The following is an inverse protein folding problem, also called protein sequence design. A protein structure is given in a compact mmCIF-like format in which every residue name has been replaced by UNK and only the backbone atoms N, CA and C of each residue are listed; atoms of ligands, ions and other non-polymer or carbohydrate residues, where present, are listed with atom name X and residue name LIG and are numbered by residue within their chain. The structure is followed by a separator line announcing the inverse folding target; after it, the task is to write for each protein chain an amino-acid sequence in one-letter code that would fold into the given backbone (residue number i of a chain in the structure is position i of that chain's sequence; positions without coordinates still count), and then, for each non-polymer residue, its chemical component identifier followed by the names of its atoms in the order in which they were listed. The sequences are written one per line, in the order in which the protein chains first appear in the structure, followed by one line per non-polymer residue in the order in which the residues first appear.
data_IF_420901363387
#
_entry.id   IF_420901363387
#
_cell.length_a   1.000
_cell.length_b   1.000
_cell.length_c   1.000
_cell.angle_alpha   90.00
_cell.angle_beta   90.00
_cell.angle_gamma   90.00
#
_symmetry.space_group_name_H-M   'P 1'
#
loop_
_entity.id
_entity.type
_entity.pdbx_description
1 polymer ?
#
# COMPACT_ATOMS: atom_id res chain seq x y z
N UNK A 1 18.97 34.14 -0.34
CA UNK A 1 19.42 32.93 -0.69
C UNK A 1 18.24 32.10 0.40
N UNK A 2 16.82 32.24 -0.11
CA UNK A 2 15.66 32.10 0.52
C UNK A 2 15.30 30.06 -0.04
N UNK A 3 15.35 29.27 1.07
CA UNK A 3 15.25 27.61 0.77
C UNK A 3 13.76 28.07 0.64
N UNK A 4 12.79 27.58 -0.33
CA UNK A 4 11.71 27.54 -0.46
C UNK A 4 11.55 26.13 0.18
N UNK A 5 10.89 25.13 1.37
CA UNK A 5 9.94 24.33 1.98
C UNK A 5 8.98 24.17 0.75
N UNK A 6 9.11 23.15 -0.30
CA UNK A 6 7.77 22.46 -0.59
C UNK A 6 6.95 21.52 0.15
N UNK A 7 6.12 21.78 0.52
CA UNK A 7 4.97 21.60 1.36
C UNK A 7 4.41 20.78 0.66
N UNK A 8 4.22 19.98 -0.23
CA UNK A 8 2.78 19.24 -0.71
C UNK A 8 1.77 19.08 0.41
N UNK A 9 0.25 20.10 0.12
CA UNK A 9 -0.96 19.75 0.23
C UNK A 9 -1.55 18.39 0.19
N UNK A 10 -1.79 17.93 0.87
CA UNK A 10 -3.23 17.04 0.58
C UNK A 10 -4.24 17.71 0.78
N UNK A 11 -5.12 18.54 -0.27
CA UNK A 11 -5.99 19.46 -0.47
C UNK A 11 -6.74 18.76 -1.67
N UNK A 12 -8.26 17.74 -0.97
CA UNK A 12 -9.18 17.39 -1.67
C UNK A 12 -9.95 18.42 -1.43
N UNK A 13 -10.16 19.46 -2.12
CA UNK A 13 -11.56 20.25 -2.03
C UNK A 13 -12.97 19.51 -2.42
N UNK A 14 -13.36 18.45 -1.64
CA UNK A 14 -14.74 17.77 -2.13
C UNK A 14 -16.04 18.82 -2.16
N UNK A 15 -16.25 18.90 -3.30
CA UNK A 15 -17.70 19.57 -3.81
C UNK A 15 -18.80 18.18 -3.16
N UNK A 16 -19.03 19.34 -2.22
CA UNK A 16 -20.60 18.12 -1.29
C UNK A 16 -21.76 17.66 -2.54
N UNK A 17 -21.56 16.80 -2.75
CA UNK A 17 -23.23 16.44 -3.45
C UNK A 17 -24.24 15.24 -2.20
N UNK A 18 -24.88 15.80 -1.43
CA UNK A 18 -25.91 15.00 -0.27
C UNK A 18 -26.31 14.52 -1.56
N UNK A 19 -26.57 12.86 -1.88
CA UNK A 19 -27.53 11.57 -1.54
C UNK A 19 -27.52 10.41 -0.99
N UNK A 20 -28.43 10.33 -0.57
CA UNK A 20 -29.10 9.27 0.77
C UNK A 20 -29.16 8.04 -0.20
N UNK A 21 -28.48 7.07 -0.08
CA UNK A 21 -28.83 5.44 -0.04
C UNK A 21 -29.65 4.96 -0.94
N UNK A 22 -29.49 3.96 -2.13
CA UNK A 22 -30.34 2.48 -2.00
C UNK A 22 -29.82 1.78 -3.39
N UNK A 23 -29.35 0.72 -3.37
CA UNK A 23 -29.30 -0.01 -4.69
C UNK A 23 -28.03 -0.46 -5.22
N UNK A 24 -27.72 -1.64 -6.08
CA UNK A 24 -26.14 -1.49 -6.51
C UNK A 24 -25.72 -0.81 -7.21
N UNK A 25 -24.51 -0.76 -7.67
CA UNK A 25 -23.45 0.23 -7.92
C UNK A 25 -23.95 -0.20 -9.38
N UNK A 26 -24.71 0.36 -10.21
CA UNK A 26 -24.29 0.83 -11.55
C UNK A 26 -23.12 2.25 -11.63
N UNK A 27 -22.35 1.38 -12.50
CA UNK A 27 -21.12 2.92 -12.61
C UNK A 27 -21.63 3.67 -13.26
N UNK A 28 -21.62 4.98 -12.33
CA UNK A 28 -22.18 6.20 -13.33
C UNK A 28 -21.72 6.46 -15.03
N UNK A 29 -22.18 6.99 -15.69
CA UNK A 29 -21.87 7.05 -17.04
C UNK A 29 -20.50 7.77 -17.29
N UNK A 30 -19.76 8.65 -16.20
CA UNK A 30 -18.45 9.26 -16.29
C UNK A 30 -17.78 8.08 -15.73
N UNK A 31 -17.71 6.89 -14.81
CA UNK A 31 -17.07 5.63 -14.26
C UNK A 31 -16.57 5.14 -15.21
N UNK A 32 -17.90 4.41 -16.41
CA UNK A 32 -17.82 3.70 -17.59
C UNK A 32 -16.98 4.42 -18.11
N UNK A 33 -16.84 5.74 -18.52
CA UNK A 33 -16.44 6.26 -19.83
C UNK A 33 -14.75 6.06 -19.19
N UNK A 34 -14.41 6.44 -18.11
CA UNK A 34 -12.94 6.49 -17.41
C UNK A 34 -12.17 5.00 -17.73
N UNK A 35 -13.15 4.11 -17.61
CA UNK A 35 -12.70 3.01 -16.87
C UNK A 35 -12.47 2.07 -18.72
N UNK A 36 -13.18 2.97 -19.78
CA UNK A 36 -13.38 2.56 -21.04
C UNK A 36 -11.92 3.59 -21.96
N UNK A 37 -11.79 4.35 -21.63
CA UNK A 37 -10.65 5.50 -21.28
C UNK A 37 -8.83 4.56 -21.21
N UNK A 38 -9.50 4.21 -19.72
CA UNK A 38 -7.76 3.82 -19.55
C UNK A 38 -7.93 2.27 -19.98
N UNK A 39 -8.79 1.50 -20.20
CA UNK A 39 -8.39 0.56 -21.24
C UNK A 39 -7.62 0.70 -22.56
N UNK A 40 -8.33 1.71 -23.28
CA UNK A 40 -7.90 2.13 -24.63
C UNK A 40 -6.51 2.71 -24.35
N UNK A 41 -5.69 3.42 -23.00
CA UNK A 41 -4.59 3.61 -23.21
C UNK A 41 -3.88 2.30 -22.79
N UNK A 42 -4.34 1.78 -22.31
CA UNK A 42 -4.06 0.30 -21.63
C UNK A 42 -3.84 -0.45 -22.92
N UNK A 43 -4.47 -0.77 -24.11
CA UNK A 43 -3.99 -1.25 -25.02
C UNK A 43 -2.70 -1.09 -25.84
N UNK A 44 -2.90 0.55 -25.78
CA UNK A 44 -2.01 1.35 -26.65
C UNK A 44 -0.72 0.72 -26.05
N UNK A 45 -0.70 1.29 -24.23
CA UNK A 45 0.83 0.45 -23.86
C UNK A 45 1.00 -1.06 -23.84
N UNK A 46 0.12 -1.77 -24.16
CA UNK A 46 0.50 -3.08 -23.91
C UNK A 46 0.94 -3.53 -25.54
N UNK A 47 0.57 -2.60 -27.05
CA UNK A 47 1.04 -2.30 -28.37
C UNK A 47 2.98 -1.78 -28.14
N UNK A 48 2.94 -0.94 -27.27
CA UNK A 48 4.45 -0.63 -26.91
C UNK A 48 5.32 -1.61 -26.66
N UNK A 49 4.68 -2.52 -25.64
CA UNK A 49 5.68 -3.51 -25.28
C UNK A 49 5.60 -5.08 -26.02
N UNK A 50 4.78 -4.49 -27.37
CA UNK A 50 4.60 -6.02 -27.83
C UNK A 50 4.38 -7.08 -27.05
N UNK A 51 2.84 -6.76 -26.68
CA UNK A 51 2.69 -7.49 -25.62
C UNK A 51 1.08 -7.99 -25.66
N UNK A 52 0.47 -9.02 -25.77
CA UNK A 52 -0.81 -9.66 -25.65
C UNK A 52 -1.84 -9.60 -24.71
N UNK A 53 -2.25 -8.79 -24.53
CA UNK A 53 -3.84 -9.43 -22.96
C UNK A 53 -3.73 -10.95 -23.16
N UNK A 54 -3.33 -11.42 -21.94
CA UNK A 54 -3.62 -12.82 -21.56
C UNK A 54 -4.33 -12.94 -20.27
N UNK A 55 -5.65 -12.58 -19.92
CA UNK A 55 -6.22 -11.76 -18.34
C UNK A 55 -7.36 -10.72 -18.55
N UNK A 56 -8.19 -10.76 -17.16
CA UNK A 56 -8.71 -9.77 -17.32
C UNK A 56 -7.92 -8.75 -16.74
N UNK A 57 -8.47 -7.05 -17.11
CA UNK A 57 -8.48 -6.00 -16.95
C UNK A 57 -8.37 -5.67 -15.29
N UNK A 58 -7.84 -5.28 -14.56
CA UNK A 58 -7.99 -5.18 -13.06
C UNK A 58 -7.65 -3.59 -12.87
N UNK A 59 -8.85 -3.33 -12.28
CA UNK A 59 -8.56 -1.46 -12.14
C UNK A 59 -8.29 -1.40 -11.02
N UNK A 60 -7.46 -1.22 -10.36
CA UNK A 60 -6.94 -0.49 -8.81
C UNK A 60 -7.90 0.75 -8.22
N UNK A 61 -7.41 0.80 -7.12
CA UNK A 61 -8.69 1.93 -6.12
C UNK A 61 -8.58 3.24 -6.96
N UNK A 62 -9.96 3.69 -7.07
CA UNK A 62 -10.45 4.80 -7.83
C UNK A 62 -10.22 4.23 -8.85
N UNK A 63 -9.56 3.54 -9.75
CA UNK A 63 -9.47 3.59 -11.22
C UNK A 63 -8.06 5.12 -11.74
N UNK A 64 -7.41 4.76 -10.68
CA UNK A 64 -5.87 5.45 -10.74
C UNK A 64 -5.03 4.68 -11.56
N UNK A 65 -4.95 3.47 -11.59
CA UNK A 65 -4.45 2.04 -12.09
C UNK A 65 -5.02 1.31 -12.48
N UNK A 66 -4.56 0.07 -13.70
CA UNK A 66 -4.96 -0.78 -14.59
C UNK A 66 -3.87 -1.49 -14.35
N UNK A 67 -4.10 -2.88 -14.62
CA UNK A 67 -3.37 -3.91 -14.56
C UNK A 67 -3.98 -5.04 -15.10
N UNK A 68 -2.89 -5.95 -15.60
CA UNK A 68 -3.41 -7.41 -16.24
C UNK A 68 -2.31 -8.21 -16.78
N UNK A 69 -2.10 -9.16 -17.01
CA UNK A 69 -1.35 -10.62 -17.18
C UNK A 69 -1.52 -10.04 -18.53
N UNK A 70 0.28 -10.33 -19.69
CA UNK A 70 -0.14 -10.07 -20.55
C UNK A 70 1.03 -11.12 -21.18
N UNK A 71 0.78 -11.99 -22.43
CA UNK A 71 1.99 -12.58 -23.17
C UNK A 71 2.99 -12.14 -23.79
N UNK A 72 4.15 -12.25 -23.99
CA UNK A 72 5.49 -11.56 -24.79
C UNK A 72 6.26 -12.57 -24.84
N UNK A 73 7.09 -12.26 -26.47
CA UNK A 73 7.82 -13.27 -26.62
C UNK A 73 8.88 -13.70 -25.38
N UNK A 74 9.50 -13.38 -24.55
CA UNK A 74 9.90 -13.94 -23.63
C UNK A 74 9.25 -14.50 -22.28
N UNK A 75 7.94 -14.80 -22.57
CA UNK A 75 7.05 -15.71 -21.83
C UNK A 75 5.65 -14.71 -20.81
N UNK A 76 5.22 -14.98 -19.88
CA UNK A 76 4.12 -14.38 -19.56
C UNK A 76 4.74 -13.68 -18.46
N UNK A 77 3.82 -12.22 -18.39
CA UNK A 77 4.36 -10.47 -17.89
C UNK A 77 3.11 -10.21 -17.17
N UNK A 78 3.59 -9.29 -16.23
CA UNK A 78 2.27 -8.39 -15.73
C UNK A 78 2.38 -6.89 -16.16
N UNK A 79 1.48 -6.51 -17.12
CA UNK A 79 1.59 -4.70 -17.08
C UNK A 79 1.01 -4.02 -16.97
N UNK A 80 1.05 -3.05 -15.85
CA UNK A 80 0.38 -2.05 -15.12
C UNK A 80 0.80 -0.93 -15.81
N UNK A 81 -0.53 0.20 -15.40
CA UNK A 81 -0.83 1.57 -15.72
C UNK A 81 -1.14 2.60 -14.49
N UNK A 82 -0.04 3.24 -14.14
CA UNK A 82 -0.61 4.08 -13.42
C UNK A 82 -0.83 5.64 -13.89
N UNK A 83 -1.80 6.57 -13.61
CA UNK A 83 -2.37 7.35 -14.11
C UNK A 83 -2.32 8.64 -13.38
N UNK A 84 -1.74 9.65 -13.75
CA UNK A 84 -2.03 10.96 -12.62
C UNK A 84 -1.96 12.28 -13.44
N UNK A 85 -1.87 13.37 -12.67
CA UNK A 85 -2.23 14.80 -13.73
C UNK A 85 -1.09 15.47 -13.69
N UNK A 86 -1.12 15.86 -14.88
CA UNK A 86 0.74 15.86 -15.12
C UNK A 86 1.88 16.95 -13.99
N UNK A 87 0.74 17.62 -13.30
CA UNK A 87 1.69 18.60 -11.99
C UNK A 87 2.02 17.82 -11.00
N UNK A 88 0.98 16.09 -10.79
CA UNK A 88 1.84 15.40 -9.92
C UNK A 88 2.59 14.39 -10.13
N UNK A 89 2.37 13.77 -11.43
CA UNK A 89 2.90 12.73 -11.97
C UNK A 89 4.99 12.83 -11.99
N UNK A 90 5.02 13.05 -10.79
CA UNK A 90 6.78 12.38 -10.33
C UNK A 90 6.78 12.13 -9.01
N UNK A 91 8.25 12.37 -8.69
CA UNK A 91 8.34 11.96 -7.51
C UNK A 91 8.19 10.33 -6.81
N UNK A 92 8.63 10.31 -5.53
CA UNK A 92 9.14 8.70 -5.22
C UNK A 92 7.59 8.40 -5.48
N UNK A 93 6.57 8.15 -5.54
CA UNK A 93 5.29 7.44 -5.63
C UNK A 93 5.41 7.01 -7.17
N UNK A 94 5.68 7.67 -7.98
CA UNK A 94 5.88 7.43 -9.45
C UNK A 94 6.45 6.74 -9.84
N UNK A 95 7.79 6.84 -9.71
CA UNK A 95 8.74 5.52 -9.93
C UNK A 95 9.24 4.72 -8.73
N UNK A 96 8.41 4.67 -8.14
CA UNK A 96 8.02 3.30 -6.71
C UNK A 96 8.57 2.05 -7.08
N UNK A 97 7.61 1.59 -7.89
CA UNK A 97 7.64 0.12 -8.52
C UNK A 97 8.94 -0.03 -9.33
N UNK A 98 9.38 0.93 -10.12
CA UNK A 98 11.11 0.97 -10.82
C UNK A 98 11.78 0.94 -10.01
N UNK A 99 12.27 2.01 -8.89
CA UNK A 99 13.26 1.93 -8.17
C UNK A 99 13.07 1.08 -7.10
N UNK A 100 11.98 0.25 -6.71
CA UNK A 100 12.18 -1.02 -6.02
C UNK A 100 12.84 -2.23 -6.71
N UNK A 101 13.29 -2.44 -7.37
CA UNK A 101 14.39 -2.90 -8.02
C UNK A 101 15.93 -2.72 -7.70
N UNK A 102 16.00 -1.89 -6.71
CA UNK A 102 17.59 -1.84 -5.65
C UNK A 102 16.67 -2.83 -4.32
N UNK A 103 15.96 -3.02 -4.02
CA UNK A 103 15.35 -3.73 -2.95
C UNK A 103 15.26 -5.33 -3.23
N UNK A 104 16.61 -5.85 -3.17
CA UNK A 104 16.97 -7.43 -3.06
C UNK A 104 16.74 -8.39 -2.05
N UNK A 105 16.67 -9.28 -2.33
CA UNK A 105 16.56 -10.49 -1.56
C UNK A 105 15.14 -10.94 -1.20
N UNK A 106 13.99 -10.03 -1.71
CA UNK A 106 12.76 -10.13 -1.49
C UNK A 106 12.25 -10.50 -2.68
N UNK A 107 11.29 -11.87 -2.27
CA UNK A 107 9.82 -12.26 -3.25
C UNK A 107 8.98 -11.41 -3.54
N UNK A 108 9.27 -10.77 -5.08
CA UNK A 108 9.14 -9.85 -5.19
C UNK A 108 8.85 -9.30 -6.91
N UNK A 109 7.62 -8.60 -7.96
CA UNK A 109 7.71 -8.42 -9.00
C UNK A 109 9.09 -7.42 -9.12
N UNK A 110 9.77 -7.33 -10.60
CA UNK A 110 10.68 -6.81 -11.33
C UNK A 110 10.32 -5.95 -12.48
N UNK A 111 10.19 -4.85 -12.33
CA UNK A 111 10.10 -4.10 -13.45
C UNK A 111 10.92 -4.24 -14.41
N UNK A 112 10.73 -4.83 -15.80
CA UNK A 112 11.73 -5.27 -17.04
C UNK A 112 11.84 -4.01 -17.64
N UNK A 113 10.90 -3.33 -17.81
CA UNK A 113 10.42 -2.05 -18.58
C UNK A 113 9.61 -1.30 -18.09
N UNK A 114 9.83 0.49 -18.25
CA UNK A 114 8.51 1.29 -18.31
C UNK A 114 9.30 2.34 -18.89
N UNK A 115 7.56 2.97 -19.23
CA UNK A 115 7.51 4.30 -20.25
C UNK A 115 6.12 5.14 -19.84
N UNK A 116 6.88 6.67 -20.06
CA UNK A 116 5.50 7.46 -19.85
C UNK A 116 4.97 7.83 -21.26
N UNK A 117 4.00 8.03 -21.03
CA UNK A 117 3.02 8.66 -22.03
C UNK A 117 2.10 9.47 -21.82
N UNK A 118 1.45 9.91 -23.01
CA UNK A 118 0.62 11.27 -22.15
C UNK A 118 -0.72 11.24 -22.92
N UNK A 119 -2.05 10.75 -22.28
CA UNK A 119 -3.22 10.96 -23.32
C UNK A 119 -4.07 12.18 -22.54
N UNK A 120 -4.76 13.33 -23.34
CA UNK A 120 -4.85 13.85 -22.84
C UNK A 120 -4.34 15.35 -21.73
N UNK A 121 -5.31 15.23 -20.65
CA UNK A 121 -4.53 16.23 -19.16
C UNK A 121 -4.09 14.81 -18.53
N UNK A 122 -3.88 13.66 -18.59
CA UNK A 122 -3.43 12.45 -17.93
C UNK A 122 -1.85 12.23 -18.02
N UNK A 123 -0.85 12.37 -17.95
CA UNK A 123 0.55 11.62 -17.78
C UNK A 123 -0.10 9.76 -17.51
N UNK A 124 0.65 9.43 -17.82
CA UNK A 124 0.13 7.52 -17.71
C UNK A 124 1.46 6.77 -17.67
N UNK A 125 2.36 6.12 -16.79
CA UNK A 125 3.34 5.37 -16.64
C UNK A 125 3.11 3.53 -16.58
N UNK A 126 3.48 3.06 -17.64
CA UNK A 126 3.37 1.67 -18.00
C UNK A 126 4.75 1.13 -17.53
N UNK A 127 4.43 0.48 -16.90
CA UNK A 127 5.27 -0.82 -16.47
C UNK A 127 5.38 -2.30 -16.77
N UNK A 128 5.95 -2.76 -17.27
CA UNK A 128 5.81 -4.11 -17.85
C UNK A 128 6.83 -4.59 -16.78
N UNK A 129 6.63 -6.16 -16.00
CA UNK A 129 7.14 -6.26 -14.95
C UNK A 129 6.74 -7.91 -15.17
N UNK A 130 8.45 -8.83 -14.25
CA UNK A 130 8.26 -10.26 -14.14
C UNK A 130 6.77 -10.41 -13.49
N UNK A 131 6.12 -11.92 -14.12
CA UNK A 131 4.71 -12.11 -13.25
C UNK A 131 4.92 -12.98 -11.90
N UNK A 132 4.33 -12.85 -10.80
CA UNK A 132 5.11 -13.59 -9.57
C UNK A 132 3.67 -14.36 -9.59
N UNK A 133 3.60 -15.90 -9.39
CA UNK A 133 2.75 -17.01 -9.01
C UNK A 133 2.45 -16.64 -8.00
N UNK A 134 1.13 -17.57 -8.11
CA UNK A 134 0.14 -17.81 -6.54
C UNK A 134 -1.17 -16.54 -7.19
N UNK A 135 -1.65 -16.74 -5.62
CA UNK A 135 -3.22 -15.83 -5.65
C UNK A 135 -3.16 -14.93 -4.45
N UNK A 136 -3.68 -13.60 -4.30
CA UNK A 136 -4.21 -13.08 -3.28
C UNK A 136 -4.48 -13.18 -1.71
N UNK A 137 -3.23 -13.20 -0.97
CA UNK A 137 -3.57 -13.58 0.38
C UNK A 137 -5.53 -13.40 0.69
N UNK A 138 -5.88 -12.05 0.30
CA UNK A 138 -7.36 -11.50 0.51
C UNK A 138 -7.38 -10.56 -0.97
N UNK A 139 -8.94 -10.47 -1.52
CA UNK A 139 -9.12 -9.90 -1.96
C UNK A 139 -9.12 -8.17 -1.93
N UNK A 140 -9.33 -8.25 -0.64
CA UNK A 140 -8.98 -6.77 0.01
C UNK A 140 -7.97 -6.40 1.26
N UNK A 141 -7.55 -5.14 1.01
CA UNK A 141 -6.70 -5.18 2.52
C UNK A 141 -6.63 -5.37 3.61
N UNK A 142 -7.88 -5.35 4.25
CA UNK A 142 -8.30 -5.92 5.63
C UNK A 142 -8.89 -7.01 5.65
N UNK A 143 -8.27 -8.32 6.32
CA UNK A 143 -8.53 -9.83 6.50
C UNK A 143 -10.09 -9.64 6.79
N UNK A 144 -10.86 -10.69 5.70
CA UNK A 144 -11.85 -10.90 6.66
C UNK A 144 -12.79 -12.05 6.90
N UNK A 145 -11.64 -12.92 6.08
CA UNK A 145 -11.76 -13.97 6.43
C UNK A 145 -10.51 -14.94 7.22
N UNK A 146 -10.77 -16.45 7.87
CA UNK A 146 -9.25 -17.01 8.71
C UNK A 146 -8.64 -17.27 7.17
N UNK A 147 -7.55 -17.35 7.39
CA UNK A 147 -6.48 -17.62 5.81
C UNK A 147 -5.09 -18.58 7.04
N UNK A 148 -5.18 -19.34 6.20
CA UNK A 148 -4.19 -20.50 7.14
C UNK A 148 -3.19 -20.60 6.20
N UNK A 149 -2.03 -20.31 6.25
CA UNK A 149 -1.11 -20.14 5.74
C UNK A 149 0.09 -21.24 6.56
N UNK A 150 1.17 -21.70 5.45
CA UNK A 150 2.08 -22.71 5.95
C UNK A 150 2.71 -22.16 7.03
N UNK A 151 3.79 -22.57 7.84
CA UNK A 151 4.55 -22.11 8.35
C UNK A 151 5.90 -21.73 7.31
N UNK A 152 6.50 -22.03 6.56
CA UNK A 152 7.63 -21.66 5.70
C UNK A 152 6.85 -20.47 4.60
N UNK A 153 5.70 -19.76 4.64
CA UNK A 153 4.84 -18.58 4.16
C UNK A 153 5.51 -17.63 5.32
N UNK A 154 5.65 -17.93 6.36
CA UNK A 154 5.79 -16.73 7.44
C UNK A 154 7.43 -16.62 7.62
N UNK A 155 8.32 -17.52 7.29
CA UNK A 155 9.71 -17.49 7.38
C UNK A 155 9.63 -16.51 6.15
N UNK A 156 9.04 -17.11 4.89
CA UNK A 156 9.52 -16.06 3.43
C UNK A 156 9.20 -14.60 3.87
N UNK A 157 7.93 -14.25 4.76
CA UNK A 157 7.74 -12.99 4.84
C UNK A 157 8.63 -12.49 5.68
N UNK A 158 8.81 -12.97 6.96
CA UNK A 158 9.96 -12.39 7.68
C UNK A 158 11.37 -12.26 7.43
N UNK A 159 12.11 -13.23 6.03
CA UNK A 159 13.23 -13.39 5.59
C UNK A 159 12.78 -11.79 4.17
N UNK A 160 11.72 -11.62 3.42
CA UNK A 160 11.30 -10.49 3.39
C UNK A 160 12.03 -9.21 3.86
N UNK A 161 10.63 -9.31 5.22
CA UNK A 161 11.02 -7.83 5.59
C UNK A 161 12.25 -7.71 5.94
N UNK A 162 12.85 -8.68 6.65
CA UNK A 162 14.35 -8.25 7.06
C UNK A 162 15.59 -7.86 5.56
N UNK A 163 15.08 -8.25 4.54
CA UNK A 163 15.95 -7.78 3.30
C UNK A 163 15.36 -6.22 3.13
N UNK A 164 14.06 -6.22 3.09
CA UNK A 164 13.65 -4.73 2.98
C UNK A 164 14.03 -3.91 4.10
N UNK A 165 14.24 -4.69 5.27
CA UNK A 165 14.55 -3.17 6.44
C UNK A 165 16.22 -3.16 6.32
N UNK A 166 17.25 -4.00 5.42
CA UNK A 166 18.31 -3.72 5.32
C UNK A 166 19.04 -2.95 4.40
N UNK A 167 17.71 -2.15 3.47
CA UNK A 167 18.32 -1.72 2.03
C UNK A 167 18.42 -0.51 2.55
N UNK A 168 19.27 0.51 1.85
CA UNK A 168 19.83 1.58 2.00
C UNK A 168 18.69 2.32 0.65
N UNK A 169 18.41 3.47 1.34
CA UNK A 169 17.71 4.35 0.48
C UNK A 169 17.28 5.92 1.02
N UNK A 170 17.39 6.49 0.50
CA UNK A 170 16.78 7.94 0.33
C UNK A 170 15.36 8.45 0.53
N UNK A 171 14.58 7.40 -0.20
CA UNK A 171 13.57 7.43 0.01
C UNK A 171 12.41 7.51 1.29
N UNK A 172 11.42 8.10 1.17
CA UNK A 172 10.78 8.33 2.43
C UNK A 172 9.75 7.78 2.34
N UNK A 173 8.73 6.66 3.47
CA UNK A 173 7.67 6.16 2.88
C UNK A 173 6.74 6.66 4.25
N UNK A 174 7.21 7.16 5.36
CA UNK A 174 6.84 7.79 6.66
C UNK A 174 7.79 8.88 7.16
N UNK A 175 7.35 9.85 7.18
CA UNK A 175 8.62 11.45 7.88
C UNK A 175 7.83 11.51 9.20
N UNK A 176 8.89 11.91 10.62
CA UNK A 176 9.09 11.94 11.54
C UNK A 176 7.51 13.02 11.90
N UNK A 177 7.27 14.21 10.92
CA UNK A 177 6.46 15.25 11.36
C UNK A 177 5.41 14.49 10.95
N UNK A 178 4.99 13.97 9.96
CA UNK A 178 3.79 12.98 9.33
C UNK A 178 2.87 12.39 10.21
N UNK A 179 4.37 11.31 11.34
CA UNK A 179 3.89 10.90 12.10
C UNK A 179 3.62 11.31 13.20
N UNK A 180 4.58 12.47 13.82
CA UNK A 180 3.86 12.87 15.26
C UNK A 180 2.09 14.04 15.35
N UNK A 181 2.23 14.32 13.47
CA UNK A 181 1.04 14.92 13.26
C UNK A 181 -0.07 14.45 13.52
N UNK A 182 -0.15 12.88 12.56
CA UNK A 182 -1.62 12.53 12.83
C UNK A 182 -1.44 11.64 14.16
N UNK A 183 -0.12 11.19 14.75
CA UNK A 183 -0.42 10.62 16.14
C UNK A 183 -1.55 11.60 16.91
N UNK A 184 -0.86 12.87 17.10
CA UNK A 184 -1.13 14.23 17.92
C UNK A 184 -2.56 13.65 17.20
N UNK A 185 -3.14 14.45 16.28
CA UNK A 185 -4.69 14.74 16.08
C UNK A 185 -5.76 13.89 16.00
N UNK A 186 -5.42 12.30 16.40
CA UNK A 186 -6.18 11.24 16.57
C UNK A 186 -5.98 11.18 17.70
N UNK A 187 -4.46 10.99 18.80
CA UNK A 187 -4.70 10.45 19.83
C UNK A 187 -4.47 11.79 21.19
N UNK A 188 -3.98 13.18 20.62
CA UNK A 188 -3.70 14.22 21.68
C UNK A 188 -2.18 14.32 22.15
N UNK A 189 -1.85 14.32 23.30
CA UNK A 189 -1.12 14.03 24.28
C UNK A 189 -0.91 12.49 24.95
N UNK A 190 -2.01 11.91 24.60
CA UNK A 190 -2.07 10.70 25.30
C UNK A 190 -0.51 9.38 24.91
N UNK A 191 -0.32 9.80 23.56
CA UNK A 191 0.99 8.74 23.08
C UNK A 191 2.28 9.76 23.82
N UNK A 192 2.48 10.47 24.46
CA UNK A 192 3.74 10.59 24.85
C UNK A 192 4.38 11.00 23.97
N UNK A 193 5.65 10.93 23.67
CA UNK A 193 7.08 11.44 23.21
C UNK A 193 6.77 10.44 21.66
N UNK A 194 6.63 10.98 21.03
CA UNK A 194 6.40 10.33 19.72
C UNK A 194 7.76 10.24 18.46
N UNK A 195 8.72 10.89 18.87
CA UNK A 195 10.09 10.81 18.32
C UNK A 195 10.41 9.26 18.25
N UNK A 196 10.60 9.17 16.69
CA UNK A 196 11.21 7.73 16.40
C UNK A 196 12.48 7.20 16.44
N UNK A 197 13.32 6.12 17.14
CA UNK A 197 14.48 5.92 17.56
C UNK A 197 15.18 5.39 16.26
N UNK A 198 14.40 4.45 15.87
CA UNK A 198 15.27 3.68 15.02
C UNK A 198 14.22 3.78 13.47
N UNK A 199 14.77 3.99 12.25
CA UNK A 199 14.25 3.88 11.18
C UNK A 199 14.92 3.04 10.15
N UNK A 200 14.03 2.55 9.26
CA UNK A 200 14.56 1.00 8.47
C UNK A 200 13.76 1.68 7.01
N UNK A 201 14.10 0.99 5.69
CA UNK A 201 13.27 1.02 4.82
C UNK A 201 11.93 -0.40 5.66
N UNK A 202 11.32 0.44 4.41
CA UNK A 202 9.75 -0.34 4.69
C UNK A 202 8.81 -0.74 3.25
N UNK A 203 8.25 -1.62 2.78
CA UNK A 203 7.37 -1.63 1.75
C UNK A 203 6.81 -0.58 1.72
N UNK A 204 5.85 -0.23 2.85
CA UNK A 204 4.71 1.17 3.29
C UNK A 204 3.61 0.66 2.86
N UNK A 205 3.02 -0.34 2.62
CA UNK A 205 2.00 -0.33 2.25
C UNK A 205 1.16 -2.19 2.41
N UNK A 206 2.37 -2.83 3.13
CA UNK A 206 2.05 -4.19 3.62
C UNK A 206 0.62 -4.29 4.28
N UNK A 207 -0.07 -4.76 3.15
CA UNK A 207 -1.61 -5.55 3.68
C UNK A 207 -1.95 -7.05 3.14
N UNK A 208 -3.10 -7.60 3.18
CA UNK A 208 -3.18 -9.00 2.68
C UNK A 208 -3.47 -8.80 1.52
N UNK A 209 -3.95 -7.76 0.75
CA UNK A 209 -4.22 -7.69 -0.95
C UNK A 209 -2.83 -7.61 -1.24
N UNK A 210 -1.57 -7.03 -0.84
CA UNK A 210 -0.81 -6.93 -2.17
C UNK A 210 0.56 -7.95 -1.27
N UNK A 211 -0.22 -9.34 -0.40
CA UNK A 211 0.63 -10.44 -0.01
C UNK A 211 -0.16 -11.76 -1.19
N UNK A 212 1.41 -12.45 -1.34
CA UNK A 212 0.47 -13.95 -2.27
C UNK A 212 0.94 -15.20 -1.56
N UNK A 213 -0.27 -16.33 -1.76
CA UNK A 213 0.03 -17.46 -1.63
C UNK A 213 -0.04 -18.20 -2.72
N UNK A 214 0.23 -19.36 -3.08
CA UNK A 214 0.90 -20.65 -1.55
C UNK A 214 2.50 -19.86 -0.98
N UNK A 215 2.77 -19.62 -2.18
CA UNK A 215 4.35 -18.82 -1.70
C UNK A 215 4.29 -17.21 -1.54
N UNK A 216 5.24 -16.72 0.00
CA UNK A 216 4.98 -15.59 -0.02
C UNK A 216 5.16 -14.52 -1.05
N UNK A 217 4.90 -13.78 -1.43
CA UNK A 217 5.60 -12.47 -2.39
C UNK A 217 4.92 -11.53 -1.98
N UNK A 218 5.35 -10.36 -1.90
CA UNK A 218 5.20 -8.77 -1.77
C UNK A 218 4.83 -8.28 -3.43
N UNK A 219 3.79 -7.33 -3.51
CA UNK A 219 2.82 -7.02 -4.42
C UNK A 219 3.40 -5.15 -4.32
N UNK A 220 3.10 -4.40 -5.19
CA UNK A 220 3.07 -3.02 -4.98
C UNK A 220 3.49 -1.88 -4.08
N UNK A 221 4.67 -1.76 -5.00
CA UNK A 221 5.73 -1.35 -4.32
C UNK A 221 6.01 0.43 -4.18
N UNK A 222 5.24 1.00 -5.10
CA UNK A 222 5.32 2.34 -5.40
C UNK A 222 5.21 3.44 -4.10
N UNK A 223 5.20 3.08 -2.89
CA UNK A 223 5.00 3.56 -1.57
C UNK A 223 6.42 3.01 -0.67
N UNK A 224 7.56 2.38 -1.26
CA UNK A 224 7.90 2.28 -0.38
C UNK A 224 9.78 3.51 -0.15
N UNK A 225 9.93 3.10 1.08
CA UNK A 225 10.85 4.14 1.33
C UNK A 225 11.53 3.54 3.18
N UNK A 226 11.95 4.88 3.29
CA UNK A 226 12.23 5.11 5.04
C UNK A 226 10.99 4.69 6.04
N UNK A 227 10.97 4.65 7.04
CA UNK A 227 9.67 4.44 8.14
C UNK A 227 10.00 3.64 9.44
N UNK A 228 9.29 4.30 10.82
CA UNK A 228 9.52 3.73 11.74
C UNK A 228 9.72 2.07 11.86
N UNK A 229 11.10 1.47 12.57
CA UNK A 229 11.37 -0.07 12.22
C UNK A 229 9.99 -1.18 12.61
N UNK A 230 9.51 -1.66 12.06
CA UNK A 230 8.51 -2.07 12.58
C UNK A 230 6.95 -2.06 11.56
N UNK A 231 7.03 -0.91 10.93
CA UNK A 231 6.03 -0.06 10.15
C UNK A 231 5.03 -1.29 9.38
N UNK A 232 5.74 -2.05 8.82
CA UNK A 232 5.48 -2.92 7.61
C UNK A 232 4.29 -4.44 8.56
N UNK A 233 5.12 -4.30 9.43
CA UNK A 233 4.22 -5.24 10.66
C UNK A 233 3.00 -4.82 11.06
N UNK A 234 3.29 -3.87 11.72
CA UNK A 234 2.00 -2.62 12.60
C UNK A 234 1.12 -2.29 11.28
N UNK A 235 1.62 -2.23 9.73
CA UNK A 235 -0.11 -2.16 8.68
C UNK A 235 -0.32 -3.83 8.47
N UNK A 236 0.48 -4.76 8.54
CA UNK A 236 -0.25 -5.97 8.42
C UNK A 236 -0.99 -6.01 9.77
N UNK A 237 -0.74 -6.21 10.68
CA UNK A 237 -1.65 -6.74 12.34
C UNK A 237 -2.59 -5.54 12.03
N UNK A 238 -2.27 -4.26 12.01
CA UNK A 238 -3.67 -3.50 11.82
C UNK A 238 -5.23 -3.68 10.26
N UNK A 239 -4.72 -4.24 9.42
CA UNK A 239 -5.41 -4.96 8.32
C UNK A 239 -5.82 -5.90 8.79
N UNK A 240 -5.45 -7.02 9.87
CA UNK A 240 -5.76 -8.16 10.55
C UNK A 240 -6.62 -8.02 11.36
N UNK A 241 -7.47 -7.17 12.20
CA UNK A 241 -7.85 -7.30 13.16
C UNK A 241 -9.65 -7.33 13.49
N UNK A 242 -9.66 -7.63 12.17
CA UNK A 242 -11.28 -8.09 12.06
C UNK A 242 -11.42 -9.74 12.44
N UNK A 243 -10.50 -10.47 12.14
CA UNK A 243 -10.25 -11.77 12.69
C UNK A 243 -9.01 -11.96 13.97
N UNK A 244 -9.52 -12.20 14.91
CA UNK A 244 -8.64 -12.03 16.02
C UNK A 244 -7.46 -13.51 16.12
N UNK A 245 -7.87 -14.64 15.36
CA UNK A 245 -7.17 -15.54 15.54
C UNK A 245 -6.03 -15.45 14.79
N UNK A 246 -6.45 -14.80 13.49
CA UNK A 246 -5.19 -14.30 12.89
C UNK A 246 -4.32 -13.04 12.97
N UNK A 247 -4.93 -12.53 14.04
CA UNK A 247 -4.36 -11.25 14.04
C UNK A 247 -2.97 -11.89 15.57
N UNK A 248 -3.73 -12.70 16.28
CA UNK A 248 -3.17 -13.65 17.41
C UNK A 248 -1.54 -14.45 16.39
N UNK A 249 -1.72 -14.92 15.72
CA UNK A 249 -1.03 -15.68 14.35
C UNK A 249 0.31 -14.38 14.09
N UNK A 250 -0.37 -12.93 13.82
CA UNK A 250 0.43 -12.13 13.29
C UNK A 250 1.85 -11.32 14.44
N UNK A 251 0.84 -11.46 15.56
CA UNK A 251 1.64 -11.20 16.41
C UNK A 251 2.32 -12.21 17.00
N UNK A 252 2.03 -13.48 17.14
CA UNK A 252 3.33 -14.26 17.13
C UNK A 252 4.55 -14.29 16.46
N UNK A 253 3.97 -14.37 15.23
CA UNK A 253 5.14 -14.34 14.23
C UNK A 253 5.73 -13.33 13.85
N UNK A 254 5.28 -11.50 14.17
CA UNK A 254 5.82 -10.79 14.22
C UNK A 254 6.18 -9.74 15.54
N UNK A 255 5.78 -10.46 16.64
CA UNK A 255 6.01 -9.57 18.11
C UNK A 255 7.08 -8.90 18.07
N UNK A 256 8.54 -9.39 18.09
CA UNK A 256 9.92 -9.06 17.90
C UNK A 256 9.85 -7.26 17.14
N UNK A 257 9.11 -6.79 16.46
CA UNK A 257 8.56 -5.77 15.49
C UNK A 257 7.49 -5.06 16.18
N UNK A 258 6.71 -5.47 16.71
CA UNK A 258 5.27 -4.70 16.70
C UNK A 258 5.55 -4.62 18.41
N UNK A 259 6.24 -5.08 19.09
CA UNK A 259 6.39 -5.02 20.71
C UNK A 259 7.37 -3.85 21.02
N UNK A 260 8.36 -3.26 20.56
CA UNK A 260 9.40 -2.30 20.36
C UNK A 260 8.59 -1.13 20.47
N UNK A 261 9.20 -0.01 20.78
CA UNK A 261 8.36 1.20 21.05
C UNK A 261 7.98 2.33 19.76
N UNK A 262 9.26 1.79 18.86
CA UNK A 262 8.77 2.49 17.21
C UNK A 262 7.46 1.58 16.80
N UNK A 263 7.77 0.14 16.84
CA UNK A 263 6.65 -0.52 16.04
C UNK A 263 5.47 -0.32 17.33
N UNK A 264 5.26 0.14 18.50
CA UNK A 264 3.84 0.60 19.13
C UNK A 264 3.68 2.17 18.43
N UNK A 265 4.71 2.78 17.81
CA UNK A 265 4.31 4.29 17.70
C UNK A 265 3.75 3.99 16.14
N UNK A 266 4.06 3.08 15.45
CA UNK A 266 3.77 2.74 13.96
C UNK A 266 2.24 1.98 14.13
N UNK A 267 1.86 1.27 14.84
CA UNK A 267 0.62 0.90 14.77
C UNK A 267 -0.29 1.72 15.38
N UNK A 268 0.25 2.93 16.44
CA UNK A 268 -0.98 3.85 16.34
C UNK A 268 -0.95 4.60 15.03
N UNK A 269 -0.02 4.96 14.25
CA UNK A 269 0.03 6.13 12.89
C UNK A 269 -0.30 5.22 11.92
N UNK A 270 -0.31 3.45 11.71
CA UNK A 270 -1.44 2.61 10.83
C UNK A 270 -2.66 2.70 11.17
N UNK A 271 -3.03 2.84 12.36
CA UNK A 271 -4.68 2.85 13.10
C UNK A 271 -4.83 4.36 12.42
N UNK A 272 -4.13 5.75 12.23
CA UNK A 272 -4.77 6.56 12.09
C UNK A 272 -4.92 6.58 10.66
N UNK A 273 -4.30 5.98 9.57
CA UNK A 273 -4.78 6.03 8.49
C UNK A 273 -5.90 4.99 7.75
N UNK A 274 -6.01 3.58 8.62
CA UNK A 274 -7.03 3.04 8.72
C UNK A 274 -8.66 3.76 8.93
N UNK A 275 -8.44 4.55 10.37
CA UNK A 275 -9.50 5.20 10.96
C UNK A 275 -9.72 6.67 9.75
N UNK A 276 -9.13 7.07 9.05
CA UNK A 276 -9.25 8.08 7.91
C UNK A 276 -10.05 7.27 6.84
N UNK A 277 -9.60 6.04 6.56
CA UNK A 277 -10.98 5.47 5.02
C UNK A 277 -11.77 5.24 6.16
N UNK A 278 -12.17 4.39 7.39
CA UNK A 278 -13.42 4.49 7.72
C UNK A 278 -14.58 5.62 7.57
N UNK A 279 -13.52 6.66 8.20
CA UNK A 279 -14.37 7.98 7.59
C UNK A 279 -14.80 8.30 6.01
N UNK A 280 -14.27 8.12 5.47
CA UNK A 280 -14.45 8.25 4.24
C UNK A 280 -15.41 7.07 3.01
N UNK A 281 -15.94 6.16 4.38
CA UNK A 281 -16.98 4.98 4.53
C UNK A 281 -16.17 3.78 3.79
N UNK A 282 -14.80 3.27 3.72
CA UNK A 282 -14.66 2.54 3.45
C UNK A 282 -14.16 0.87 4.82
N UNK A 283 -14.17 0.08 4.74
CA UNK A 283 -13.92 -0.89 5.75
C UNK A 283 -14.57 -0.61 7.29
N UNK A 284 -15.77 -0.20 6.89
CA UNK A 284 -17.13 0.32 8.13
C UNK A 284 -16.93 -0.90 9.50
N UNK A 285 -16.58 -2.07 9.23
CA UNK A 285 -16.59 -3.04 10.68
C UNK A 285 -15.06 -2.59 10.96
N UNK A 286 -13.95 -1.72 10.98
CA UNK A 286 -12.57 -1.82 11.38
C UNK A 286 -12.82 -1.10 12.55
N UNK A 287 -13.51 -0.19 12.47
CA UNK A 287 -13.68 1.28 13.50
C UNK A 287 -13.34 0.80 15.02
N UNK A 288 -14.32 -0.23 15.74
CA UNK A 288 -14.10 -0.84 16.78
C UNK A 288 -12.87 -1.54 16.88
N UNK A 289 -12.65 -2.08 16.46
CA UNK A 289 -11.05 -3.23 16.44
C UNK A 289 -10.20 -2.05 16.44
N UNK A 290 -10.06 -0.56 15.63
CA UNK A 290 -8.86 -0.20 15.31
C UNK A 290 -8.53 0.83 16.67
N UNK A 291 -9.86 1.04 17.30
CA UNK A 291 -9.84 1.77 18.75
C UNK A 291 -9.57 1.02 19.77
N UNK A 292 -9.38 -0.43 20.03
CA UNK A 292 -9.56 -0.96 20.70
C UNK A 292 -7.96 -1.54 20.61
N UNK A 293 -7.45 -1.55 19.35
CA UNK A 293 -5.76 -1.29 19.32
C UNK A 293 -5.25 -0.66 19.68
N UNK A 294 -5.75 1.36 19.75
CA UNK A 294 -5.20 2.22 19.89
C UNK A 294 -4.93 2.06 21.45
N UNK A 295 -6.25 2.15 21.93
CA UNK A 295 -6.14 2.16 23.93
C UNK A 295 -5.18 1.32 24.42
N UNK A 296 -5.08 -0.40 23.48
CA UNK A 296 -3.75 -0.80 23.60
C UNK A 296 -2.42 -0.28 24.16
N UNK A 297 -2.47 0.10 22.30
CA UNK A 297 -0.90 0.70 22.73
C UNK A 297 -0.73 2.01 23.03
N UNK A 298 -1.43 2.84 23.52
CA UNK A 298 -1.46 3.43 24.26
C UNK A 298 -0.98 3.70 26.14
N UNK A 299 -1.90 2.74 26.30
CA UNK A 299 -1.82 1.56 27.94
C UNK A 299 -0.03 1.49 27.75
N UNK A 300 0.19 0.65 27.02
CA UNK A 300 1.85 0.28 26.49
C UNK A 300 2.63 1.44 26.40
N UNK A 301 2.38 2.53 25.73
CA UNK A 301 3.74 3.47 25.35
C UNK A 301 3.16 4.55 27.18
N UNK A 302 2.70 4.79 27.61
CA UNK A 302 2.75 5.39 28.79
C UNK A 302 3.69 3.97 30.27
N UNK A 303 3.51 3.30 29.86
CA UNK A 303 4.09 1.92 30.54
C UNK A 303 5.10 1.72 30.52
N UNK A 304 5.70 2.00 30.04
CA UNK A 304 7.29 2.23 29.15
C UNK A 304 8.01 3.59 29.73
#
# INVERSE_FOLDING_TARGET
MQTQLLLAPLLITGGISLGFMTGENELSAADAAHRAWLADVYAKAAATADATLDGALVFGWRDRSAGARVATAAGPRWLRLVIEQHGWAGGAFWTGNADANDVTGVAKPWVLRHWDLTDGDWAVRAELMTLMPGARCSPTPELREPLAVAPAWWEALWSSLAAVAATATTRIALGQDDLSRRVEMFFGDRAGDTTVNTWTAAHGDLHWANLLQPECALLDWEGWGTAPAGYDAACLYVHTLLVPAAAAAVRAELGLLLDTRDGLLAQLYATTRMLMRVDQGDYPGMAIPLHRNAEQVLARLTSA
#
